data_IF_915209008449
#
_entry.id   IF_915209008449
#
_cell.length_a   1.000
_cell.length_b   1.000
_cell.length_c   1.000
_cell.angle_alpha   90.00
_cell.angle_beta   90.00
_cell.angle_gamma   90.00
#
_symmetry.space_group_name_H-M   'P 1'
#
loop_
_entity.id
_entity.type
_entity.pdbx_description
1 polymer ?
#
# COMPACT_ATOMS: atom_id res chain seq x y z
N UNK A 1 11.23 26.31 -12.69
CA UNK A 1 10.74 25.20 -13.27
C UNK A 1 9.78 24.61 -12.37
N UNK A 2 7.96 24.98 -12.22
CA UNK A 2 6.90 24.46 -11.44
C UNK A 2 6.86 23.13 -12.00
N UNK A 3 6.94 21.97 -11.06
CA UNK A 3 6.49 20.62 -11.89
C UNK A 3 4.94 20.03 -10.69
N UNK A 4 4.07 19.67 -11.88
CA UNK A 4 3.03 19.04 -11.54
C UNK A 4 3.25 17.43 -10.84
N UNK A 5 2.83 16.66 -9.98
CA UNK A 5 2.90 15.31 -10.28
C UNK A 5 1.75 14.79 -10.02
N UNK A 6 1.52 13.26 -10.57
CA UNK A 6 0.14 13.00 -10.18
C UNK A 6 0.75 11.25 -9.59
N UNK A 7 0.21 10.86 -8.50
CA UNK A 7 0.67 9.51 -8.22
C UNK A 7 -0.69 8.89 -8.47
N UNK A 8 -0.46 7.13 -8.70
CA UNK A 8 -1.75 6.48 -9.31
C UNK A 8 -0.92 5.31 -8.52
N UNK A 9 -1.93 4.72 -8.60
CA UNK A 9 -2.03 3.04 -7.66
C UNK A 9 -1.62 2.99 -6.52
N UNK A 10 -0.54 2.37 -5.89
CA UNK A 10 -0.19 1.59 -5.01
C UNK A 10 0.91 2.55 -3.86
N UNK A 11 0.93 1.85 -2.31
CA UNK A 11 1.93 2.19 -1.52
C UNK A 11 3.30 2.54 -2.43
N UNK A 12 3.46 1.79 -2.45
CA UNK A 12 4.91 1.79 -3.77
C UNK A 12 5.42 2.65 -4.61
N UNK A 13 4.22 3.09 -5.45
CA UNK A 13 4.21 4.08 -6.40
C UNK A 13 4.13 5.38 -5.69
N UNK A 14 3.26 5.55 -4.30
CA UNK A 14 3.79 6.80 -3.36
C UNK A 14 5.01 6.79 -3.36
N UNK A 15 6.25 5.92 -2.68
CA UNK A 15 7.58 6.16 -2.28
C UNK A 15 8.01 6.39 -3.38
N UNK A 16 8.01 5.84 -4.89
CA UNK A 16 8.47 6.35 -6.22
C UNK A 16 8.02 7.27 -6.14
N UNK A 17 7.36 8.39 -6.00
CA UNK A 17 6.49 9.84 -6.46
C UNK A 17 7.83 10.41 -5.71
N UNK A 18 7.24 10.39 -4.30
CA UNK A 18 8.04 10.89 -3.00
C UNK A 18 9.83 11.23 -3.50
N UNK A 19 10.07 9.90 -4.01
CA UNK A 19 11.71 9.41 -4.76
C UNK A 19 11.94 10.59 -6.02
N UNK A 20 10.96 10.66 -6.94
CA UNK A 20 11.14 11.58 -7.83
C UNK A 20 11.12 13.20 -7.67
N UNK A 21 10.24 13.04 -6.20
CA UNK A 21 9.89 14.41 -6.39
C UNK A 21 11.11 15.47 -5.63
N UNK A 22 12.39 14.52 -4.86
CA UNK A 22 13.01 14.50 -4.27
C UNK A 22 14.30 14.94 -5.28
N UNK A 23 14.31 13.94 -6.06
CA UNK A 23 15.29 14.52 -6.83
C UNK A 23 15.35 15.79 -8.15
N UNK A 24 13.76 15.95 -8.03
CA UNK A 24 13.40 16.85 -9.19
C UNK A 24 13.50 18.84 -8.14
N UNK A 25 13.24 17.99 -6.99
CA UNK A 25 13.74 19.69 -5.75
C UNK A 25 15.34 19.46 -6.02
N UNK A 26 15.99 18.79 -5.79
CA UNK A 26 17.55 18.98 -5.70
C UNK A 26 18.11 19.27 -6.88
N UNK A 27 17.16 19.37 -8.15
CA UNK A 27 18.09 20.57 -9.12
C UNK A 27 16.87 22.26 -9.43
N UNK A 28 16.21 22.54 -8.04
CA UNK A 28 15.36 23.56 -7.62
C UNK A 28 14.52 23.67 -8.80
N UNK A 29 13.49 22.41 -8.80
CA UNK A 29 12.63 22.46 -9.33
C UNK A 29 11.18 22.92 -8.16
N UNK A 30 9.73 23.25 -8.40
CA UNK A 30 9.39 23.55 -7.16
C UNK A 30 8.11 23.07 -7.76
N UNK A 31 7.13 22.53 -6.86
CA UNK A 31 6.23 22.11 -6.83
C UNK A 31 4.64 22.99 -7.19
N UNK A 32 4.00 22.35 -8.40
CA UNK A 32 2.91 23.43 -8.46
C UNK A 32 1.98 23.22 -7.37
N UNK A 33 1.22 24.56 -7.42
CA UNK A 33 -0.26 24.40 -6.36
C UNK A 33 -1.23 23.91 -6.69
N UNK A 34 -1.09 23.69 -7.96
CA UNK A 34 -2.22 23.23 -9.08
C UNK A 34 -1.50 22.42 -10.24
N UNK A 35 -2.41 21.63 -10.84
CA UNK A 35 -1.74 21.18 -12.09
C UNK A 35 -1.83 22.49 -12.85
N UNK A 36 -2.73 23.28 -13.23
CA UNK A 36 -2.96 24.51 -14.16
C UNK A 36 -1.45 25.39 -14.07
N UNK A 37 -0.70 25.05 -13.32
CA UNK A 37 0.09 25.74 -13.04
C UNK A 37 1.65 25.44 -13.34
N UNK A 38 1.43 24.24 -13.42
CA UNK A 38 2.78 23.05 -13.81
C UNK A 38 3.16 23.84 -15.31
N UNK A 39 4.77 23.69 -15.37
CA UNK A 39 5.38 23.63 -16.49
C UNK A 39 6.09 22.32 -17.44
N UNK A 40 5.57 21.13 -16.15
CA UNK A 40 5.97 20.06 -16.47
C UNK A 40 4.98 19.19 -15.43
N UNK A 41 4.26 18.11 -16.24
CA UNK A 41 3.15 16.88 -15.45
C UNK A 41 3.69 16.12 -15.96
N UNK A 42 4.21 15.25 -13.88
CA UNK A 42 4.88 13.82 -14.31
C UNK A 42 3.34 13.11 -13.92
N UNK A 43 3.25 12.04 -14.31
CA UNK A 43 2.13 10.91 -14.11
C UNK A 43 2.87 9.65 -13.63
N UNK A 44 2.90 9.45 -12.66
CA UNK A 44 3.17 7.94 -12.23
C UNK A 44 2.45 6.46 -12.07
N UNK A 45 1.93 6.00 -13.25
CA UNK A 45 0.81 5.25 -13.80
C UNK A 45 1.21 3.75 -13.25
N UNK A 46 -0.02 3.05 -13.06
CA UNK A 46 -0.18 2.26 -12.11
C UNK A 46 -0.53 0.97 -13.51
N UNK A 47 -0.06 -0.42 -13.41
CA UNK A 47 -0.37 -1.10 -14.96
C UNK A 47 -0.89 -2.48 -14.19
N UNK A 48 -1.28 -2.61 -12.96
CA UNK A 48 -1.66 -3.58 -12.09
C UNK A 48 -2.95 -4.62 -12.63
N UNK A 49 -3.90 -4.06 -12.90
CA UNK A 49 -5.09 -4.18 -13.40
C UNK A 49 -6.27 -3.83 -14.42
N UNK A 50 -6.67 -3.55 -15.13
CA UNK A 50 -7.64 -2.99 -16.08
C UNK A 50 -7.87 -1.87 -15.96
N UNK A 51 -8.73 -1.56 -14.77
CA UNK A 51 -9.30 -0.30 -14.03
C UNK A 51 -8.28 0.63 -13.57
N UNK A 52 -6.90 0.64 -13.29
CA UNK A 52 -5.93 0.95 -12.87
C UNK A 52 -5.14 1.28 -14.05
N UNK A 53 -4.79 0.50 -15.39
CA UNK A 53 -4.35 1.39 -16.71
C UNK A 53 -5.27 2.55 -16.95
N UNK A 54 -6.89 2.04 -16.72
CA UNK A 54 -7.68 3.31 -17.57
C UNK A 54 -7.48 4.30 -16.62
N UNK A 55 -7.71 4.58 -15.56
CA UNK A 55 -6.91 5.52 -14.67
C UNK A 55 -5.41 6.04 -15.09
N UNK A 56 -4.84 5.52 -14.86
CA UNK A 56 -3.45 5.48 -15.40
C UNK A 56 -3.50 6.62 -16.94
N UNK A 57 -4.48 6.19 -18.40
CA UNK A 57 -4.44 6.92 -19.26
C UNK A 57 -5.49 7.98 -18.92
N UNK A 58 -6.79 7.71 -18.88
CA UNK A 58 -7.45 8.97 -18.33
C UNK A 58 -6.47 10.17 -17.82
N UNK A 59 -5.71 10.08 -16.93
CA UNK A 59 -4.82 11.21 -16.37
C UNK A 59 -3.45 11.52 -17.10
N UNK A 60 -3.12 10.92 -18.36
CA UNK A 60 -2.25 10.82 -18.98
C UNK A 60 -2.89 12.24 -20.23
N UNK A 61 -4.00 11.76 -20.43
CA UNK A 61 -4.99 12.64 -21.31
C UNK A 61 -5.36 14.08 -21.11
N UNK A 62 -5.53 13.90 -19.59
CA UNK A 62 -5.86 15.16 -19.08
C UNK A 62 -4.64 16.26 -18.88
N UNK A 63 -3.73 15.39 -18.55
CA UNK A 63 -2.65 16.30 -18.74
C UNK A 63 -2.10 16.83 -20.18
N UNK A 64 -2.71 15.91 -21.12
CA UNK A 64 -2.17 16.29 -22.19
C UNK A 64 -2.88 17.23 -23.01
N UNK A 65 -4.18 17.82 -22.66
CA UNK A 65 -5.13 19.17 -23.07
C UNK A 65 -4.52 20.31 -21.77
N UNK A 66 -3.94 20.11 -20.97
CA UNK A 66 -3.07 21.02 -20.12
C UNK A 66 -1.73 21.66 -21.15
N UNK A 67 -1.08 20.99 -22.36
CA UNK A 67 -0.42 21.49 -22.68
C UNK A 67 -0.77 22.70 -23.99
N UNK A 68 -2.18 22.28 -24.47
CA UNK A 68 -3.19 22.48 -25.23
C UNK A 68 -3.03 24.40 -24.81
N UNK A 69 -3.61 24.14 -23.77
CA UNK A 69 -4.28 25.60 -23.04
C UNK A 69 -3.47 25.69 -22.12
N UNK A 70 -2.57 25.98 -21.59
CA UNK A 70 -1.71 26.55 -20.85
C UNK A 70 -0.05 26.62 -20.50
N UNK A 71 0.51 26.25 -19.67
CA UNK A 71 1.66 26.49 -19.47
C UNK A 71 2.87 25.40 -19.39
N UNK A 72 2.07 24.00 -19.45
CA UNK A 72 2.58 22.62 -19.52
C UNK A 72 3.75 22.78 -20.80
N UNK A 73 4.72 22.47 -20.51
CA UNK A 73 5.65 22.23 -21.73
C UNK A 73 6.16 21.12 -22.26
N UNK A 74 5.89 20.03 -21.16
CA UNK A 74 6.28 18.75 -21.15
C UNK A 74 5.21 17.37 -20.32
N UNK A 75 4.47 16.19 -20.89
CA UNK A 75 3.92 15.61 -20.21
C UNK A 75 4.86 14.47 -20.04
N UNK A 76 5.39 13.79 -18.54
CA UNK A 76 5.80 13.10 -18.54
C UNK A 76 4.81 11.39 -17.90
N UNK A 77 4.13 10.26 -18.70
CA UNK A 77 5.03 9.27 -17.85
C UNK A 77 5.84 8.45 -17.61
N UNK A 78 5.79 8.10 -15.90
CA UNK A 78 6.44 7.14 -15.39
C UNK A 78 5.61 6.03 -15.05
N UNK A 79 6.73 4.87 -14.37
CA UNK A 79 6.24 3.76 -13.68
C UNK A 79 5.57 2.49 -14.23
N UNK A 80 4.55 1.51 -13.71
CA UNK A 80 4.32 0.09 -13.97
C UNK A 80 3.86 0.12 -15.55
N UNK A 81 2.68 0.91 -15.64
CA UNK A 81 2.22 0.70 -16.86
C UNK A 81 3.06 1.17 -18.29
N UNK A 82 4.09 2.38 -17.74
CA UNK A 82 5.24 2.22 -18.85
C UNK A 82 5.96 1.31 -19.11
N UNK A 83 6.34 0.76 -17.60
CA UNK A 83 7.64 -0.66 -18.09
C UNK A 83 7.08 -1.46 -19.21
N UNK A 84 5.37 -1.88 -19.11
CA UNK A 84 5.45 -3.12 -19.26
C UNK A 84 4.32 -2.69 -20.87
N UNK A 85 4.26 -1.13 -21.36
CA UNK A 85 3.56 -1.15 -22.24
C UNK A 85 3.92 -0.11 -23.53
N UNK A 86 5.24 0.50 -23.24
CA UNK A 86 5.66 1.45 -23.50
C UNK A 86 5.71 1.88 -24.99
N UNK A 87 5.85 0.92 -25.72
CA UNK A 87 6.00 1.13 -26.99
C UNK A 87 4.47 0.97 -27.58
N UNK A 88 3.39 0.53 -26.98
CA UNK A 88 1.91 0.29 -27.29
C UNK A 88 1.54 2.08 -26.69
N UNK A 89 1.92 2.51 -25.66
CA UNK A 89 1.41 3.71 -25.23
C UNK A 89 2.14 4.73 -25.97
N UNK A 90 3.34 4.71 -26.37
CA UNK A 90 3.92 5.86 -27.42
C UNK A 90 3.26 6.42 -28.82
N UNK A 91 3.08 5.13 -28.97
CA UNK A 91 1.53 5.52 -30.28
C UNK A 91 0.51 5.59 -29.99
N UNK A 92 -0.21 5.44 -28.94
CA UNK A 92 -1.21 5.54 -28.65
C UNK A 92 -1.46 7.09 -27.75
N UNK A 93 -0.86 7.60 -27.35
CA UNK A 93 -0.60 9.00 -26.58
C UNK A 93 0.39 10.03 -27.20
N UNK A 94 0.52 10.62 -28.52
CA UNK A 94 1.62 11.52 -28.48
C UNK A 94 1.49 12.43 -27.87
N UNK A 95 0.82 12.99 -27.18
CA UNK A 95 0.78 13.80 -26.28
C UNK A 95 1.99 14.24 -25.36
N UNK A 96 2.55 12.11 -25.05
CA UNK A 96 3.11 12.64 -23.64
C UNK A 96 4.59 12.67 -24.33
N UNK A 97 5.66 12.98 -24.05
CA UNK A 97 7.20 13.94 -24.01
C UNK A 97 8.08 12.85 -23.66
N UNK A 98 7.52 12.48 -22.54
CA UNK A 98 8.90 11.36 -22.51
C UNK A 98 8.00 9.80 -21.68
N UNK A 99 8.70 8.79 -21.78
CA UNK A 99 8.04 7.38 -21.47
C UNK A 99 9.46 6.91 -20.16
N UNK A 100 8.77 6.42 -19.17
CA UNK A 100 10.28 6.13 -18.24
C UNK A 100 9.45 4.80 -17.57
N UNK A 101 9.93 3.51 -18.04
CA UNK A 101 9.66 2.49 -16.90
C UNK A 101 9.86 2.86 -15.42
N UNK A 102 9.15 1.92 -14.44
CA UNK A 102 10.00 2.26 -13.34
C UNK A 102 11.19 1.41 -12.82
N UNK A 103 11.96 0.78 -13.52
CA UNK A 103 13.13 0.44 -13.12
C UNK A 103 13.88 1.57 -13.86
N UNK A 104 13.79 2.91 -14.47
CA UNK A 104 14.46 3.87 -15.09
C UNK A 104 14.10 5.34 -14.35
N UNK A 105 14.13 5.19 -13.00
CA UNK A 105 14.04 6.54 -12.35
C UNK A 105 15.12 7.45 -12.06
N UNK A 106 16.35 6.93 -11.83
CA UNK A 106 17.26 7.48 -12.13
C UNK A 106 17.54 8.37 -13.65
N UNK A 107 16.92 8.41 -14.57
CA UNK A 107 16.77 9.02 -15.86
C UNK A 107 15.75 10.09 -16.01
N UNK A 108 14.98 10.23 -15.35
CA UNK A 108 13.88 11.39 -15.10
C UNK A 108 14.54 12.67 -15.12
N UNK A 109 15.70 12.70 -14.36
CA UNK A 109 16.22 14.05 -14.21
C UNK A 109 17.66 14.18 -15.30
N UNK A 110 18.28 13.43 -15.96
CA UNK A 110 18.90 13.72 -17.20
C UNK A 110 17.98 13.96 -18.22
N UNK A 111 17.01 13.33 -18.59
CA UNK A 111 16.39 13.31 -19.73
C UNK A 111 15.55 14.98 -19.76
N UNK A 112 15.18 15.43 -18.63
CA UNK A 112 14.44 16.93 -18.55
C UNK A 112 15.49 18.04 -18.68
N UNK A 113 16.83 17.14 -17.71
CA UNK A 113 18.03 18.57 -17.97
C UNK A 113 18.27 18.31 -19.87
N UNK A 114 18.01 17.03 -20.50
CA UNK A 114 18.74 17.26 -21.82
C UNK A 114 17.44 17.79 -22.63
N UNK A 115 16.21 17.94 -22.12
CA UNK A 115 15.58 18.94 -23.06
C UNK A 115 15.51 20.39 -22.56
N UNK A 116 16.66 20.80 -21.11
CA UNK A 116 16.43 22.11 -20.85
C UNK A 116 15.05 22.37 -19.97
N UNK A 117 14.58 21.52 -19.97
CA UNK A 117 13.23 21.43 -19.03
C UNK A 117 13.43 21.83 -17.39
N UNK A 118 14.88 21.94 -16.84
CA UNK A 118 15.43 21.89 -15.27
C UNK A 118 16.44 22.53 -15.40
N UNK A 119 16.88 23.09 -14.45
CA UNK A 119 18.34 23.33 -14.66
C UNK A 119 19.81 22.33 -13.91
N UNK A 120 20.85 22.97 -14.32
CA UNK A 120 21.90 21.59 -13.79
C UNK A 120 21.94 22.23 -12.62
N UNK A 121 21.63 23.16 -11.93
CA UNK A 121 22.21 23.44 -10.60
C UNK A 121 21.50 22.68 -9.72
N UNK A 122 22.77 22.11 -7.98
CA UNK A 122 21.99 21.20 -7.19
C UNK A 122 22.00 22.20 -6.31
N UNK A 123 20.56 21.90 -5.69
CA UNK A 123 20.17 22.99 -4.55
C UNK A 123 20.37 21.51 -3.29
N UNK A 124 21.05 21.75 -2.51
CA UNK A 124 20.77 20.87 -1.35
C UNK A 124 19.67 20.52 -0.71
N UNK A 125 18.89 19.37 -1.05
CA UNK A 125 17.81 19.11 -0.21
C UNK A 125 18.01 17.83 0.66
N UNK A 126 17.55 18.43 2.05
CA UNK A 126 18.13 17.30 3.21
C UNK A 126 17.48 16.07 3.04
N UNK A 127 16.97 15.75 2.16
CA UNK A 127 16.05 14.17 2.31
C UNK A 127 15.71 13.35 0.86
N UNK A 128 15.77 12.21 1.39
CA UNK A 128 16.00 11.14 0.56
C UNK A 128 14.13 11.21 -0.22
N UNK A 129 13.54 11.68 0.19
CA UNK A 129 11.95 11.90 0.01
C UNK A 129 11.13 13.01 0.40
N UNK A 130 10.46 13.52 -1.03
CA UNK A 130 9.54 14.77 -0.28
C UNK A 130 8.06 14.00 -0.51
N UNK A 131 7.59 14.68 1.27
CA UNK A 131 6.11 13.63 1.59
C UNK A 131 5.36 14.52 0.25
N UNK A 132 4.08 13.24 -0.43
CA UNK A 132 2.98 13.89 -1.09
C UNK A 132 2.07 13.20 -0.55
N UNK A 133 0.83 13.93 -0.02
CA UNK A 133 -0.34 13.31 0.92
C UNK A 133 -0.91 14.45 1.85
N UNK A 134 -2.37 14.05 2.78
CA UNK A 134 -2.77 14.75 3.47
C UNK A 134 -2.33 14.42 5.40
N UNK A 135 -1.56 12.77 5.13
CA UNK A 135 -1.51 12.33 6.31
C UNK A 135 0.29 12.29 6.69
N UNK A 136 0.90 13.83 6.81
CA UNK A 136 2.06 13.19 7.32
C UNK A 136 2.85 12.77 7.98
N UNK A 137 1.99 12.07 9.15
CA UNK A 137 2.24 11.40 10.59
C UNK A 137 2.31 9.95 9.76
N UNK A 138 1.63 9.46 8.65
CA UNK A 138 1.98 7.86 8.35
C UNK A 138 2.42 8.10 6.74
N UNK A 139 3.82 7.06 7.01
CA UNK A 139 4.44 6.99 5.91
C UNK A 139 4.80 5.56 5.56
N UNK A 140 5.79 5.38 4.33
CA UNK A 140 5.62 4.14 4.04
C UNK A 140 7.34 4.07 3.69
N UNK A 141 7.63 2.56 4.21
CA UNK A 141 8.66 2.58 3.78
C UNK A 141 8.77 1.55 2.72
N UNK A 142 9.70 1.73 1.79
CA UNK A 142 9.64 0.29 0.83
C UNK A 142 10.86 -0.21 1.46
N UNK A 143 11.28 -1.76 1.78
CA UNK A 143 12.40 -2.23 1.92
C UNK A 143 12.84 -3.37 0.86
N UNK A 144 12.06 -3.62 0.03
CA UNK A 144 12.52 -4.05 -1.58
C UNK A 144 11.97 -3.60 -2.56
N UNK A 145 12.32 -4.22 -3.54
CA UNK A 145 11.58 -3.85 -4.89
C UNK A 145 11.77 -5.39 -5.72
N UNK A 146 10.44 -5.40 -6.41
CA UNK A 146 10.39 -7.05 -7.35
C UNK A 146 10.07 -8.04 -6.37
N UNK A 147 9.52 -9.33 -7.52
CA UNK A 147 9.08 -10.92 -6.83
C UNK A 147 9.50 -11.65 -7.47
N UNK A 148 9.90 -12.31 -6.95
CA UNK A 148 10.62 -13.83 -7.33
C UNK A 148 9.84 -15.20 -7.36
N UNK A 149 8.47 -14.88 -6.70
CA UNK A 149 7.17 -15.85 -6.66
C UNK A 149 6.65 -15.97 -8.17
N UNK A 150 6.53 -17.21 -8.74
CA UNK A 150 5.80 -17.36 -9.50
C UNK A 150 4.06 -17.42 -9.96
N UNK A 151 3.70 -17.04 -9.13
CA UNK A 151 2.29 -17.17 -8.72
C UNK A 151 1.17 -16.43 -10.51
N UNK A 152 0.55 -17.59 -11.07
CA UNK A 152 -0.21 -17.42 -12.41
C UNK A 152 -0.67 -16.45 -12.82
N UNK A 153 -1.15 -15.50 -11.93
CA UNK A 153 -2.17 -14.34 -12.28
C UNK A 153 -1.20 -13.19 -12.12
N UNK A 154 -0.15 -13.67 -11.83
CA UNK A 154 0.53 -11.94 -10.77
C UNK A 154 2.06 -11.16 -12.38
N UNK A 155 1.47 -9.92 -12.93
CA UNK A 155 2.46 -9.43 -13.35
C UNK A 155 3.42 -8.59 -12.77
N UNK A 156 3.61 -8.52 -11.52
CA UNK A 156 4.28 -7.98 -11.19
C UNK A 156 6.00 -8.29 -11.64
N UNK A 157 6.17 -9.34 -11.17
CA UNK A 157 7.75 -9.60 -11.85
C UNK A 157 7.85 -8.96 -13.35
N UNK A 158 7.14 -8.62 -14.10
CA UNK A 158 6.98 -8.05 -15.61
C UNK A 158 7.16 -6.56 -15.62
N UNK A 159 6.68 -6.14 -14.30
CA UNK A 159 6.60 -4.44 -14.03
C UNK A 159 7.99 -4.17 -13.15
N UNK A 160 8.28 -5.08 -12.20
CA UNK A 160 9.09 -4.70 -10.87
C UNK A 160 10.48 -5.32 -10.89
N UNK A 161 10.25 -6.77 -12.07
CA UNK A 161 11.69 -7.31 -12.11
C UNK A 161 11.65 -8.09 -10.88
N UNK A 162 12.97 -9.17 -10.79
CA UNK A 162 12.88 -9.79 -9.77
C UNK A 162 13.24 -9.27 -8.27
N UNK A 163 13.12 -9.86 -7.22
CA UNK A 163 13.41 -9.50 -6.04
C UNK A 163 14.44 -8.98 -5.75
N UNK A 164 14.93 -7.80 -4.67
CA UNK A 164 15.82 -7.22 -4.68
C UNK A 164 15.77 -6.66 -3.53
N UNK A 165 16.53 -6.66 -2.08
CA UNK A 165 16.26 -6.14 -0.85
C UNK A 165 17.56 -4.83 -0.63
N UNK A 166 16.70 -3.90 -0.28
CA UNK A 166 17.43 -2.99 0.03
C UNK A 166 18.74 -3.14 1.08
N UNK A 167 19.92 -1.99 1.28
CA UNK A 167 20.38 -2.61 2.37
C UNK A 167 20.08 -1.95 3.81
N UNK A 168 20.05 -2.80 4.61
CA UNK A 168 19.88 -2.44 6.35
C UNK A 168 19.87 -0.54 6.38
N UNK A 169 21.30 -0.55 6.42
CA UNK A 169 21.34 1.03 6.61
C UNK A 169 21.19 2.05 5.90
N UNK A 170 20.50 1.41 4.35
CA UNK A 170 19.89 2.63 3.75
C UNK A 170 18.83 2.38 4.37
N UNK A 171 17.55 1.22 4.69
CA UNK A 171 16.57 1.60 5.24
C UNK A 171 16.36 2.08 6.41
N UNK A 172 17.38 1.92 7.62
CA UNK A 172 17.76 3.01 8.67
C UNK A 172 17.62 4.46 7.97
N UNK A 173 18.50 4.73 7.54
CA UNK A 173 18.90 6.17 7.33
C UNK A 173 17.28 6.88 6.86
N UNK A 174 16.72 5.96 5.82
CA UNK A 174 15.50 6.35 5.18
C UNK A 174 14.39 6.73 6.21
N UNK A 175 14.49 5.57 7.58
CA UNK A 175 13.36 5.50 8.35
C UNK A 175 13.42 6.42 9.48
N UNK A 176 15.08 6.56 10.01
CA UNK A 176 15.23 8.12 11.00
C UNK A 176 15.38 9.47 9.83
N UNK A 177 15.09 9.81 8.71
CA UNK A 177 15.06 11.02 7.59
C UNK A 177 12.92 10.79 7.66
N UNK A 178 12.58 10.05 7.96
CA UNK A 178 10.71 9.40 8.14
C UNK A 178 10.51 10.19 9.18
N UNK A 179 10.96 10.00 10.71
CA UNK A 179 10.94 10.23 11.75
C UNK A 179 11.07 11.88 12.02
N UNK A 180 12.44 12.35 11.87
CA UNK A 180 12.63 13.39 11.70
C UNK A 180 12.01 14.54 10.71
N UNK A 181 11.24 14.44 9.68
CA UNK A 181 9.79 14.38 9.25
C UNK A 181 8.70 14.53 10.11
N UNK A 182 8.60 13.82 11.01
CA UNK A 182 7.11 13.27 12.01
C UNK A 182 5.99 12.82 11.86
N UNK A 183 6.93 11.63 10.78
CA UNK A 183 6.46 10.07 11.02
C UNK A 183 5.97 9.83 12.07
N UNK A 184 5.10 9.33 12.49
CA UNK A 184 4.57 8.91 13.53
C UNK A 184 4.29 7.11 13.54
N UNK A 185 3.61 6.59 12.20
CA UNK A 185 3.41 5.31 11.55
C UNK A 185 4.06 5.68 10.70
N UNK A 186 4.91 3.82 10.07
CA UNK A 186 5.61 3.78 9.61
C UNK A 186 5.26 2.46 8.87
N UNK A 187 4.56 2.47 7.65
CA UNK A 187 4.05 0.76 6.87
C UNK A 187 5.28 0.62 6.12
N UNK A 188 5.93 -0.66 6.45
CA UNK A 188 6.74 -1.25 5.98
C UNK A 188 6.01 -2.02 4.86
N UNK A 189 6.18 -1.36 3.48
CA UNK A 189 5.99 -2.00 2.18
C UNK A 189 7.03 -3.28 1.30
N UNK A 190 6.90 -4.06 0.37
CA UNK A 190 7.24 -4.74 -0.80
C UNK A 190 6.27 -5.40 -1.25
N UNK A 191 6.66 -6.19 -2.67
CA UNK A 191 6.16 -6.64 -3.03
C UNK A 191 5.39 -8.21 -2.34
N UNK A 192 6.57 -8.90 -1.99
CA UNK A 192 6.79 -9.66 -0.92
C UNK A 192 7.23 -9.11 0.93
N UNK A 193 7.17 -8.45 2.06
CA UNK A 193 7.91 -8.23 2.86
C UNK A 193 8.42 -9.58 3.35
N UNK A 194 7.67 -11.07 3.35
CA UNK A 194 8.83 -11.80 4.23
C UNK A 194 9.87 -12.83 3.54
N UNK A 195 9.79 -11.94 2.52
CA UNK A 195 11.12 -12.19 1.78
C UNK A 195 12.24 -11.19 1.93
N UNK A 196 12.34 -10.54 2.60
CA UNK A 196 13.23 -9.67 2.32
C UNK A 196 14.83 -10.37 3.17
N UNK A 197 15.99 -10.20 2.59
CA UNK A 197 16.85 -10.34 3.17
C UNK A 197 17.42 -11.54 2.32
N UNK A 198 16.62 -12.37 1.96
CA UNK A 198 16.63 -14.13 1.23
C UNK A 198 17.94 -13.47 0.30
N UNK A 199 17.84 -12.97 -0.55
CA UNK A 199 18.65 -12.58 -1.96
C UNK A 199 20.49 -11.99 -2.02
N UNK A 200 20.33 -11.27 -0.71
CA UNK A 200 21.76 -10.56 0.20
C UNK A 200 22.45 -11.20 0.99
N UNK A 201 22.58 -12.65 1.56
CA UNK A 201 23.35 -14.25 2.23
C UNK A 201 24.11 -12.98 3.09
N UNK A 202 23.66 -11.91 4.05
CA UNK A 202 24.57 -11.18 4.60
C UNK A 202 23.35 -11.68 6.20
N UNK A 203 22.65 -12.33 6.55
CA UNK A 203 21.96 -13.03 7.62
C UNK A 203 21.29 -11.98 8.00
N UNK A 204 20.50 -10.69 7.50
CA UNK A 204 20.23 -10.21 7.79
C UNK A 204 18.64 -10.72 6.78
N UNK A 205 17.60 -10.96 7.73
CA UNK A 205 15.89 -10.92 7.49
C UNK A 205 15.36 -9.96 8.02
N UNK A 206 13.89 -10.32 7.18
CA UNK A 206 12.94 -9.22 8.22
C UNK A 206 12.83 -8.93 9.79
N UNK A 207 12.78 -9.88 10.39
CA UNK A 207 13.15 -9.96 12.41
C UNK A 207 14.17 -8.83 12.21
N UNK A 208 15.22 -9.30 11.79
CA UNK A 208 16.35 -8.20 11.81
C UNK A 208 16.59 -7.26 11.36
N UNK A 209 16.11 -6.88 10.47
CA UNK A 209 15.23 -5.46 10.05
C UNK A 209 14.55 -4.71 11.35
N UNK A 210 13.51 -5.54 11.63
CA UNK A 210 12.61 -4.83 12.55
C UNK A 210 13.39 -4.54 13.70
N UNK A 211 13.64 -5.41 14.23
CA UNK A 211 15.22 -4.99 15.31
C UNK A 211 16.06 -4.12 15.28
N UNK A 212 16.48 -4.11 13.70
CA UNK A 212 17.45 -2.39 13.62
C UNK A 212 16.63 -1.37 13.81
N UNK A 213 14.94 -1.25 12.95
CA UNK A 213 14.09 -0.04 13.24
C UNK A 213 14.15 -0.01 14.72
N UNK A 214 13.41 -0.41 15.58
CA UNK A 214 13.04 -0.25 16.72
C UNK A 214 14.39 0.06 17.51
N UNK A 215 15.83 -0.45 17.55
CA UNK A 215 16.64 0.27 18.20
C UNK A 215 17.00 1.59 17.56
N UNK A 216 17.19 1.84 16.10
CA UNK A 216 17.48 2.93 15.60
C UNK A 216 16.61 4.11 15.36
N UNK A 217 15.19 3.85 15.70
CA UNK A 217 14.65 5.28 16.00
C UNK A 217 13.33 4.99 16.50
N UNK A 218 12.60 5.91 17.22
CA UNK A 218 11.33 5.99 18.24
C UNK A 218 10.06 6.26 17.26
N UNK A 219 10.35 5.62 16.32
CA UNK A 219 8.85 5.64 15.50
C UNK A 219 7.76 5.13 16.04
N UNK A 220 6.76 5.57 16.95
CA UNK A 220 5.63 4.84 17.93
C UNK A 220 5.01 3.34 16.91
N UNK A 221 4.65 3.24 15.93
CA UNK A 221 4.20 2.37 15.50
C UNK A 221 4.49 1.85 13.86
N UNK A 222 5.25 0.44 14.13
CA UNK A 222 5.76 0.11 12.72
C UNK A 222 4.78 -1.35 12.27
N UNK A 223 3.94 -0.95 11.34
CA UNK A 223 2.77 -2.08 10.24
C UNK A 223 3.52 -2.52 9.34
N UNK A 224 3.46 -3.81 9.21
CA UNK A 224 3.81 -5.24 8.46
C UNK A 224 2.55 -5.82 7.49
N UNK A 225 3.26 -4.58 5.94
CA UNK A 225 1.82 -5.20 4.72
C UNK A 225 2.61 -5.69 3.67
N UNK A 226 1.68 -7.03 3.31
CA UNK A 226 2.49 -7.72 2.07
C UNK A 226 3.50 -9.08 2.45
N UNK A 227 2.73 -9.89 3.63
CA UNK A 227 3.54 -10.91 3.98
C UNK A 227 3.06 -12.21 3.38
N UNK A 228 3.83 -12.78 2.18
CA UNK A 228 3.45 -14.16 1.76
C UNK A 228 3.43 -15.21 3.05
N UNK A 229 2.26 -15.88 2.90
CA UNK A 229 2.23 -16.70 4.04
C UNK A 229 3.43 -17.33 4.29
N UNK A 230 3.85 -18.50 3.47
CA UNK A 230 4.99 -18.99 3.47
C UNK A 230 6.39 -18.75 4.28
N UNK A 231 6.52 -17.18 4.20
CA UNK A 231 7.57 -16.58 4.95
C UNK A 231 7.39 -16.13 6.33
N UNK A 232 6.48 -16.57 6.98
CA UNK A 232 6.04 -15.64 7.86
C UNK A 232 6.29 -16.98 9.19
N UNK A 233 7.56 -16.92 9.86
CA UNK A 233 8.23 -17.33 10.13
C UNK A 233 7.88 -17.47 11.82
N UNK A 234 8.64 -18.72 13.06
CA UNK A 234 8.29 -18.26 14.45
C UNK A 234 8.90 -17.03 14.74
N UNK A 235 10.41 -16.69 14.27
CA UNK A 235 11.59 -15.60 14.92
C UNK A 235 10.01 -14.74 14.42
N UNK A 236 9.42 -14.45 13.46
CA UNK A 236 8.72 -12.86 12.91
C UNK A 236 8.01 -12.83 13.96
N UNK A 237 7.14 -13.77 14.32
CA UNK A 237 6.30 -13.72 15.33
C UNK A 237 6.41 -13.48 16.48
N UNK A 238 7.55 -13.71 17.62
CA UNK A 238 8.00 -13.59 18.38
C UNK A 238 8.60 -12.05 18.39
N UNK A 239 9.27 -11.64 17.60
CA UNK A 239 9.59 -10.33 17.19
C UNK A 239 8.23 -9.44 17.15
N UNK A 240 7.38 -9.71 16.73
CA UNK A 240 6.03 -9.09 17.35
C UNK A 240 5.69 -9.08 18.33
N UNK A 241 5.67 -10.16 19.05
CA UNK A 241 4.94 -10.39 20.01
C UNK A 241 5.90 -9.53 21.28
N UNK A 242 7.34 -9.70 20.97
CA UNK A 242 8.12 -8.69 21.88
C UNK A 242 8.08 -7.48 21.59
N UNK A 243 7.87 -6.71 20.97
CA UNK A 243 8.23 -5.28 20.40
C UNK A 243 6.66 -5.17 20.52
N UNK A 244 5.94 -3.88 21.05
CA UNK A 244 4.77 -3.83 21.06
C UNK A 244 4.64 -1.86 20.30
N UNK A 245 6.02 -1.93 19.43
CA UNK A 245 5.64 -0.73 18.21
C UNK A 245 5.59 -1.73 17.10
N UNK A 246 5.68 -2.68 16.83
CA UNK A 246 5.07 -3.62 16.01
C UNK A 246 4.14 -3.94 16.12
N UNK A 247 2.67 -3.09 15.19
CA UNK A 247 1.50 -3.54 15.63
C UNK A 247 1.27 -4.95 15.46
N UNK A 248 0.08 -4.94 16.16
CA UNK A 248 -0.84 -6.15 15.92
C UNK A 248 -1.50 -6.58 15.19
N UNK A 249 -0.77 -6.43 13.54
CA UNK A 249 -1.70 -6.60 12.45
C UNK A 249 -0.90 -7.36 11.48
N UNK A 250 -1.38 -7.98 10.56
CA UNK A 250 -0.92 -8.95 9.71
C UNK A 250 -1.70 -9.16 8.04
N UNK A 251 -0.89 -8.42 7.05
CA UNK A 251 -1.88 -8.65 5.90
C UNK A 251 -0.63 -9.89 5.32
N UNK A 252 -1.72 -10.99 5.02
CA UNK A 252 -1.36 -11.89 4.27
C UNK A 252 -2.29 -12.82 3.56
N UNK A 253 -1.96 -12.36 1.86
CA UNK A 253 -2.62 -12.69 0.75
C UNK A 253 -2.68 -14.38 0.73
N UNK A 254 -3.63 -14.73 0.82
CA UNK A 254 -3.85 -16.76 0.90
C UNK A 254 -4.89 -16.67 -0.48
N UNK A 255 -5.28 -15.88 -1.02
CA UNK A 255 -5.60 -15.98 -2.62
C UNK A 255 -6.92 -16.79 -3.34
N UNK A 256 -6.73 -17.80 -2.24
CA UNK A 256 -7.63 -19.05 -2.59
C UNK A 256 -7.46 -20.24 -1.46
N UNK A 257 -8.81 -20.83 -0.96
CA UNK A 257 -8.77 -21.73 0.09
C UNK A 257 -8.53 -23.39 -0.64
N UNK A 258 -9.13 -23.52 -1.83
CA UNK A 258 -9.26 -24.55 -2.48
C UNK A 258 -7.53 -24.97 -2.87
N UNK A 259 -6.97 -26.21 -2.93
CA UNK A 259 -6.02 -26.41 -2.71
C UNK A 259 -5.94 -26.82 -4.58
N UNK A 260 -6.71 -27.16 -5.16
CA UNK A 260 -6.91 -27.01 -6.83
C UNK A 260 -6.67 -25.85 -7.50
N UNK A 261 -7.90 -24.90 -6.94
CA UNK A 261 -7.10 -23.26 -7.39
C UNK A 261 -5.77 -22.94 -7.23
N UNK A 262 -5.58 -23.40 -5.70
CA UNK A 262 -3.95 -22.58 -5.45
C UNK A 262 -3.08 -23.31 -5.78
N UNK A 263 -3.08 -24.61 -6.60
CA UNK A 263 -2.42 -25.29 -7.36
C UNK A 263 -2.19 -25.20 -8.79
N UNK A 264 -3.52 -24.22 -9.29
CA UNK A 264 -3.42 -23.52 -10.70
C UNK A 264 -2.97 -22.12 -10.90
N UNK A 265 -2.88 -21.45 -9.21
CA UNK A 265 -2.49 -20.23 -9.41
C UNK A 265 -0.62 -20.17 -9.21
N UNK A 266 -0.50 -21.13 -9.02
CA UNK A 266 0.76 -21.32 -8.45
C UNK A 266 1.41 -21.41 -7.28
N UNK A 267 0.37 -21.54 -6.33
CA UNK A 267 1.03 -21.24 -4.33
C UNK A 267 1.54 -22.35 -4.52
N UNK A 268 2.31 -22.23 -3.51
CA UNK A 268 3.22 -23.46 -2.56
C UNK A 268 1.57 -23.68 -1.40
N UNK A 269 1.13 -22.65 -0.95
CA UNK A 269 0.54 -23.28 0.05
C UNK A 269 -0.99 -23.99 0.28
N UNK A 270 -1.03 -24.61 1.16
CA UNK A 270 -2.26 -25.43 0.55
C UNK A 270 -3.28 -24.97 1.85
N UNK A 271 -4.91 -25.26 2.08
CA UNK A 271 -5.86 -25.37 3.33
C UNK A 271 -5.40 -25.34 4.48
N UNK A 272 -4.61 -26.94 4.31
CA UNK A 272 -3.93 -26.97 6.01
C UNK A 272 -2.94 -26.49 6.32
N UNK A 273 -1.97 -25.79 5.66
CA UNK A 273 -0.60 -24.95 5.87
C UNK A 273 -1.07 -23.62 6.46
N UNK A 274 -2.39 -23.02 5.66
CA UNK A 274 -2.91 -21.98 6.13
C UNK A 274 -3.31 -21.70 7.27
N UNK A 275 -4.38 -22.74 7.62
CA UNK A 275 -4.86 -22.84 8.70
C UNK A 275 -4.02 -23.18 9.95
N UNK A 276 -2.75 -24.19 9.52
CA UNK A 276 -1.45 -24.23 10.98
C UNK A 276 -1.13 -23.02 11.11
N UNK A 277 -0.41 -21.69 9.41
CA UNK A 277 -0.45 -20.64 9.69
C UNK A 277 -0.81 -19.57 10.91
N UNK A 278 -2.26 -19.53 10.18
CA UNK A 278 -2.98 -18.55 11.00
C UNK A 278 -3.10 -19.31 12.73
N UNK A 279 -3.31 -20.25 12.68
CA UNK A 279 -2.96 -20.21 14.07
C UNK A 279 -1.92 -20.43 14.89
N UNK A 280 -0.75 -20.60 14.22
CA UNK A 280 0.41 -19.91 14.80
C UNK A 280 0.44 -18.44 15.34
N UNK A 281 0.10 -17.69 14.19
CA UNK A 281 -0.15 -16.47 14.01
C UNK A 281 -0.98 -15.79 15.44
N UNK A 282 -1.90 -16.30 15.52
CA UNK A 282 -2.87 -16.22 16.35
C UNK A 282 -2.63 -16.85 17.79
N UNK A 283 -2.13 -17.54 18.25
CA UNK A 283 -1.37 -18.05 19.42
C UNK A 283 0.05 -17.58 19.79
N UNK A 284 1.06 -17.21 19.08
CA UNK A 284 1.72 -16.05 19.30
C UNK A 284 1.55 -14.69 19.24
N UNK A 285 0.67 -14.11 19.03
CA UNK A 285 0.01 -12.35 18.71
C UNK A 285 -1.19 -12.78 19.10
N UNK A 286 -2.10 -13.00 20.02
CA UNK A 286 -2.99 -13.31 20.60
C UNK A 286 -4.27 -12.04 20.14
N UNK A 287 -3.89 -10.67 20.23
CA UNK A 287 -4.42 -9.35 19.41
C UNK A 287 -4.08 -9.28 18.23
N UNK A 288 -3.90 -9.65 17.64
CA UNK A 288 -3.45 -9.75 16.18
C UNK A 288 -4.85 -10.02 15.52
N UNK A 289 -4.97 -8.82 14.58
CA UNK A 289 -5.82 -8.28 13.66
C UNK A 289 -5.34 -9.23 12.01
N UNK A 290 -5.73 -10.23 11.38
CA UNK A 290 -5.17 -10.85 10.43
C UNK A 290 -5.78 -10.05 8.99
N UNK A 291 -5.52 -9.25 7.97
CA UNK A 291 -6.19 -8.72 6.89
C UNK A 291 -5.75 -10.26 5.64
N UNK A 292 -6.12 -10.21 4.88
CA UNK A 292 -6.41 -11.26 3.50
C UNK A 292 -6.65 -10.86 2.62
N UNK A 293 -6.21 -11.41 1.87
CA UNK A 293 -6.87 -11.19 -0.06
C UNK A 293 -7.61 -12.48 -0.68
N UNK A 294 -8.65 -12.76 -1.42
CA UNK A 294 -8.69 -13.68 -1.86
C UNK A 294 -9.14 -13.00 -3.68
N UNK A 295 -8.69 -13.97 -4.43
CA UNK A 295 -9.64 -14.18 -6.16
C UNK A 295 -10.47 -14.98 -6.43
N UNK A 296 -11.86 -14.48 -6.65
CA UNK A 296 -12.88 -15.31 -7.36
C UNK A 296 -12.97 -15.59 -8.68
N UNK A 297 -13.46 -16.48 -8.91
CA UNK A 297 -13.78 -16.98 -10.77
C UNK A 297 -12.14 -17.11 -11.02
N UNK A 298 -11.20 -17.48 -10.92
CA UNK A 298 -10.29 -17.74 -11.32
C UNK A 298 -10.10 -19.17 -12.22
N UNK A 299 -9.08 -19.24 -13.34
CA UNK A 299 -9.48 -19.89 -14.86
C UNK A 299 -9.75 -21.64 -13.61
N UNK A 300 -11.19 -22.29 -14.48
CA UNK A 300 -10.84 -23.69 -13.55
C UNK A 300 -12.02 -23.67 -12.49
N UNK A 301 -11.92 -22.21 -11.63
CA UNK A 301 -12.52 -22.32 -10.47
C UNK A 301 -14.40 -23.33 -10.69
N UNK A 302 -14.25 -24.62 -10.02
CA UNK A 302 -15.61 -24.84 -10.19
C UNK A 302 -16.55 -24.20 -8.72
N UNK A 303 -17.80 -24.36 -8.49
CA UNK A 303 -18.90 -24.34 -7.12
C UNK A 303 -18.01 -25.09 -6.05
N UNK A 304 -17.65 -26.20 -6.37
CA UNK A 304 -17.21 -26.56 -5.18
C UNK A 304 -16.26 -26.52 -4.64
N UNK A 305 -14.93 -25.97 -5.26
CA UNK A 305 -13.86 -24.72 -5.24
C UNK A 305 -14.70 -23.67 -4.40
N UNK A 306 -15.18 -23.04 -4.57
CA UNK A 306 -15.52 -21.70 -4.92
C UNK A 306 -16.79 -21.91 -2.99
N UNK A 307 -17.36 -22.99 -2.84
CA UNK A 307 -17.60 -23.76 -1.23
C UNK A 307 -17.14 -23.86 -0.49
N UNK A 308 -15.84 -24.66 -1.29
CA UNK A 308 -14.53 -24.76 -0.21
C UNK A 308 -13.94 -23.37 0.50
N UNK A 309 -13.67 -22.28 -0.51
CA UNK A 309 -13.31 -21.06 0.16
C UNK A 309 -14.46 -20.39 0.70
N UNK A 310 -15.41 -20.80 0.63
CA UNK A 310 -16.48 -19.94 1.49
C UNK A 310 -16.65 -20.94 2.70
N UNK A 311 -16.52 -22.03 2.81
CA UNK A 311 -16.44 -22.80 4.27
C UNK A 311 -15.23 -22.00 5.12
N UNK A 312 -13.90 -22.46 4.69
CA UNK A 312 -12.66 -22.14 5.05
C UNK A 312 -13.05 -20.10 5.43
N UNK A 313 -13.04 -19.97 5.21
CA UNK A 313 -13.38 -18.25 5.39
C UNK A 313 -14.13 -18.35 6.28
N UNK A 314 -15.32 -18.87 6.80
CA UNK A 314 -16.52 -18.72 7.83
C UNK A 314 -15.65 -19.96 8.93
N UNK A 315 -14.95 -20.40 8.63
CA UNK A 315 -14.21 -21.24 9.49
C UNK A 315 -12.93 -20.40 10.63
N UNK A 316 -11.97 -20.21 9.05
CA UNK A 316 -11.03 -19.51 9.85
C UNK A 316 -11.49 -17.94 10.86
N UNK A 317 -12.33 -17.28 10.19
CA UNK A 317 -12.71 -15.77 10.44
C UNK A 317 -12.34 -15.00 10.42
N UNK A 318 -11.44 -14.26 9.41
CA UNK A 318 -10.48 -13.62 8.95
C UNK A 318 -10.96 -12.26 9.47
N UNK A 319 -10.38 -10.65 10.45
CA UNK A 319 -10.85 -10.19 10.99
C UNK A 319 -10.93 -8.97 9.63
N UNK A 320 -10.36 -9.28 8.28
CA UNK A 320 -10.42 -8.39 7.28
C UNK A 320 -10.52 -9.09 5.91
N UNK A 321 -11.13 -9.21 5.03
CA UNK A 321 -11.04 -10.09 3.82
C UNK A 321 -11.11 -9.05 2.37
N UNK A 322 -10.04 -8.85 2.36
CA UNK A 322 -10.18 -8.09 0.24
C UNK A 322 -10.66 -8.96 -0.71
N UNK A 323 -11.77 -8.89 -1.32
CA UNK A 323 -11.88 -9.54 -2.15
C UNK A 323 -11.94 -9.22 -4.24
N UNK A 324 -11.34 -9.89 -5.29
CA UNK A 324 -11.33 -9.25 -6.20
C UNK A 324 -11.82 -10.35 -6.84
N UNK A 325 -12.30 -10.09 -8.24
CA UNK A 325 -12.29 -11.03 -9.54
C UNK A 325 -11.34 -11.32 -10.36
N UNK A 326 -11.11 -12.78 -10.52
CA UNK A 326 -9.86 -12.94 -11.38
C UNK A 326 -10.13 -11.77 -12.52
N UNK A 327 -9.07 -11.16 -12.75
CA UNK A 327 -8.72 -10.41 -14.56
C UNK A 327 -7.38 -11.04 -15.04
N UNK A 328 -7.54 -11.73 -16.39
CA UNK A 328 -6.32 -11.87 -17.01
C UNK A 328 -5.29 -10.54 -17.27
N UNK A 329 -4.14 -11.27 -16.99
CA UNK A 329 -3.12 -9.69 -17.11
C UNK A 329 -2.35 -10.37 -18.29
N UNK A 330 -2.02 -10.05 -19.42
CA UNK A 330 -1.09 -9.80 -20.61
C UNK A 330 0.07 -10.28 -20.26
N UNK A 331 0.63 -11.30 -20.24
CA UNK A 331 1.91 -11.71 -20.21
C UNK A 331 2.29 -12.77 -18.83
N UNK A 332 1.07 -12.70 -18.55
CA UNK A 332 0.69 -13.90 -17.00
C UNK A 332 0.44 -15.50 -17.58
N UNK A 333 0.69 -16.27 -16.95
CA UNK A 333 0.48 -17.51 -17.01
C UNK A 333 -1.25 -18.14 -17.32
N UNK A 334 -1.71 -17.20 -16.78
CA UNK A 334 -3.23 -17.79 -16.02
C UNK A 334 -3.94 -16.43 -17.43
N UNK A 335 -3.26 -15.60 -18.28
CA UNK A 335 -3.75 -15.14 -18.88
C UNK A 335 -4.16 -16.33 -20.18
N UNK A 336 -2.93 -17.37 -20.18
CA UNK A 336 -3.16 -18.40 -21.45
C UNK A 336 -4.29 -19.43 -21.15
N UNK A 337 -4.49 -19.53 -20.00
CA UNK A 337 -5.72 -20.85 -19.43
C UNK A 337 -6.78 -20.19 -19.97
N UNK A 338 -7.84 -21.18 -20.51
CA UNK A 338 -8.95 -20.31 -20.33
C UNK A 338 -10.11 -20.24 -19.81
N UNK A 339 -10.55 -19.18 -19.43
CA UNK A 339 -11.23 -18.38 -18.92
C UNK A 339 -12.66 -18.77 -18.76
N UNK A 340 -12.94 -19.83 -18.52
CA UNK A 340 -14.51 -20.70 -18.37
C UNK A 340 -15.41 -20.00 -17.47
N UNK A 341 -14.49 -19.44 -16.07
CA UNK A 341 -16.02 -18.60 -15.61
C UNK A 341 -16.69 -17.37 -16.23
N UNK A 342 -17.69 -17.65 -16.19
CA UNK A 342 -18.39 -15.90 -17.05
C UNK A 342 -18.23 -15.28 -15.87
N UNK A 343 -18.28 -14.05 -16.22
CA UNK A 343 -18.04 -12.45 -15.52
C UNK A 343 -18.73 -12.42 -14.38
N UNK A 344 -20.84 -13.02 -15.21
CA UNK A 344 -21.64 -12.88 -13.95
C UNK A 344 -21.35 -13.86 -12.92
N UNK A 345 -21.11 -14.67 -13.08
CA UNK A 345 -20.60 -16.03 -11.91
C UNK A 345 -19.67 -15.08 -11.50
N UNK A 346 -18.44 -15.17 -11.22
CA UNK A 346 -17.17 -14.14 -10.91
C UNK A 346 -17.90 -12.78 -10.19
N UNK A 347 -19.04 -11.87 -10.40
CA UNK A 347 -19.46 -10.84 -9.36
C UNK A 347 -20.02 -11.88 -8.35
N UNK A 348 -21.19 -12.61 -8.83
CA UNK A 348 -21.77 -13.01 -7.91
C UNK A 348 -21.16 -13.92 -6.78
N UNK A 349 -19.96 -14.50 -7.16
CA UNK A 349 -18.95 -15.28 -6.22
C UNK A 349 -18.58 -13.97 -5.53
N UNK A 350 -18.45 -12.58 -5.92
CA UNK A 350 -17.58 -11.56 -5.02
C UNK A 350 -18.82 -11.04 -4.48
N UNK A 351 -19.63 -11.23 -4.73
CA UNK A 351 -20.98 -10.15 -4.01
C UNK A 351 -21.58 -11.14 -2.43
N UNK A 352 -21.45 -12.76 -2.64
CA UNK A 352 -21.06 -13.72 -1.81
C UNK A 352 -20.18 -13.33 -0.96
N UNK A 353 -19.15 -13.61 -1.14
CA UNK A 353 -17.97 -13.50 -0.44
C UNK A 353 -17.72 -12.24 0.19
N UNK A 354 -18.08 -10.94 -0.07
CA UNK A 354 -18.14 -9.79 0.64
C UNK A 354 -19.39 -9.60 1.77
N UNK A 355 -20.45 -10.26 1.05
CA UNK A 355 -21.47 -10.44 2.50
C UNK A 355 -20.99 -11.08 3.39
N UNK A 356 -20.67 -12.64 3.16
CA UNK A 356 -19.89 -13.69 4.41
C UNK A 356 -19.05 -12.52 5.41
N UNK A 357 -18.17 -11.95 4.17
CA UNK A 357 -17.09 -11.19 5.42
C UNK A 357 -17.76 -10.22 6.31
N UNK A 358 -18.69 -9.17 5.43
CA UNK A 358 -19.31 -8.16 6.52
C UNK A 358 -19.65 -8.92 7.87
N UNK A 359 -20.49 -9.83 7.62
CA UNK A 359 -20.61 -10.97 9.27
C UNK A 359 -19.91 -11.38 9.59
N UNK A 360 -18.70 -11.85 9.15
CA UNK A 360 -17.56 -12.40 10.07
C UNK A 360 -16.50 -11.09 10.88
N UNK A 361 -16.89 -9.91 9.78
CA UNK A 361 -15.69 -9.30 10.44
C UNK A 361 -16.37 -8.40 11.89
N UNK A 362 -17.86 -8.11 11.43
CA UNK A 362 -19.15 -7.87 12.85
C UNK A 362 -18.53 -8.78 13.87
N UNK A 363 -18.98 -10.02 13.59
CA UNK A 363 -18.53 -11.13 14.80
C UNK A 363 -17.05 -10.75 15.21
N UNK A 364 -15.86 -10.59 14.61
CA UNK A 364 -14.54 -10.38 15.06
C UNK A 364 -14.58 -9.44 15.89
N UNK A 365 -15.13 -8.32 15.62
CA UNK A 365 -14.90 -7.19 16.03
C UNK A 365 -15.66 -7.02 17.57
N UNK A 366 -16.03 -7.29 17.64
CA UNK A 366 -17.39 -7.77 18.54
C UNK A 366 -16.18 -7.88 20.00
N UNK A 367 -15.34 -8.56 20.10
CA UNK A 367 -14.03 -8.94 20.82
C UNK A 367 -13.54 -7.97 21.29
N UNK A 368 -13.56 -6.61 20.43
CA UNK A 368 -12.47 -5.68 21.07
C UNK A 368 -13.42 -4.75 21.76
N UNK A 369 -15.01 -4.71 21.76
CA UNK A 369 -15.78 -4.30 22.54
C UNK A 369 -15.57 -4.07 24.14
N UNK A 370 -15.79 -2.84 24.71
CA UNK A 370 -15.60 -2.93 26.21
C UNK A 370 -14.09 -2.63 26.13
N UNK A 371 -13.02 -2.79 25.53
CA UNK A 371 -11.30 -3.08 25.55
C UNK A 371 -10.87 -1.36 25.20
N UNK A 372 -9.74 -1.55 26.15
CA UNK A 372 -9.07 -0.48 25.59
C UNK A 372 -8.18 -0.92 24.64
N UNK A 373 -8.06 0.07 24.00
CA UNK A 373 -7.03 0.13 22.59
C UNK A 373 -6.51 1.60 22.65
N UNK A 374 -5.33 0.78 21.86
CA UNK A 374 -4.27 2.08 21.13
C UNK A 374 -5.18 2.71 20.20
N UNK A 375 -5.04 3.43 19.88
CA UNK A 375 -5.35 4.66 18.72
C UNK A 375 -4.74 5.96 18.36
N UNK A 376 -4.74 6.14 17.01
CA UNK A 376 -4.12 7.44 16.10
C UNK A 376 -4.64 8.20 15.54
N UNK A 377 -5.36 9.54 16.28
CA UNK A 377 -5.83 10.16 15.55
C UNK A 377 -5.36 10.65 13.73
N UNK A 378 -5.96 10.67 12.68
CA UNK A 378 -5.59 11.10 11.94
C UNK A 378 -6.16 12.26 11.35
N UNK A 379 -7.49 12.45 11.55
CA UNK A 379 -8.07 13.91 11.23
C UNK A 379 -9.50 14.46 11.61
N UNK A 380 -9.73 15.20 11.98
CA UNK A 380 -11.56 15.56 12.44
C UNK A 380 -12.02 15.83 11.03
N UNK A 381 -13.30 15.45 11.34
CA UNK A 381 -14.36 15.37 10.31
C UNK A 381 -15.90 15.62 10.87
N UNK A 382 -16.00 16.90 10.28
CA UNK A 382 -17.81 17.81 10.83
C UNK A 382 -17.84 17.67 12.65
N UNK A 383 -16.21 17.61 13.07
CA UNK A 383 -16.07 17.99 14.67
C UNK A 383 -15.99 16.71 15.52
N UNK A 384 -15.85 15.28 14.60
CA UNK A 384 -15.77 14.37 15.21
C UNK A 384 -14.61 13.80 14.76
N UNK A 385 -13.32 13.62 15.92
CA UNK A 385 -12.17 12.99 15.52
C UNK A 385 -12.59 11.34 14.92
N UNK A 386 -11.57 10.95 13.86
CA UNK A 386 -11.30 10.14 13.24
C UNK A 386 -9.84 9.89 13.30
N UNK A 387 -10.18 8.49 14.08
CA UNK A 387 -8.79 7.54 14.36
C UNK A 387 -8.37 6.34 13.98
N UNK A 388 -7.64 5.43 14.25
CA UNK A 388 -7.07 4.18 14.07
C UNK A 388 -6.35 3.35 15.12
N UNK A 389 -7.28 2.05 15.26
CA UNK A 389 -6.88 1.67 16.29
C UNK A 389 -5.54 0.62 15.99
N UNK A 390 -4.85 0.35 16.39
CA UNK A 390 -3.72 -0.63 15.96
C UNK A 390 -3.82 -2.18 15.54
N UNK A 391 -5.03 -2.24 15.07
CA UNK A 391 -6.10 -3.18 14.26
C UNK A 391 -6.50 -2.60 12.78
N UNK A 392 -6.16 -1.66 12.52
CA UNK A 392 -6.65 -1.17 11.34
C UNK A 392 -5.76 0.00 10.32
N UNK A 393 -5.42 -0.20 9.37
CA UNK A 393 -4.25 -0.16 8.15
C UNK A 393 -5.18 1.17 7.66
N UNK A 394 -4.53 2.06 7.48
CA UNK A 394 -4.86 3.21 6.50
C UNK A 394 -5.74 2.74 5.49
N UNK A 395 -6.32 3.69 5.06
CA UNK A 395 -7.54 3.73 3.50
C UNK A 395 -8.23 1.78 3.81
N UNK A 396 -7.97 1.23 4.45
CA UNK A 396 -8.55 -0.01 4.08
C UNK A 396 -9.19 -1.41 5.40
N UNK A 397 -8.90 -0.44 6.17
CA UNK A 397 -10.05 -1.00 7.34
C UNK A 397 -10.97 -0.64 8.55
N UNK A 398 -11.23 0.55 7.79
CA UNK A 398 -12.38 1.61 8.67
C UNK A 398 -11.77 2.52 9.25
N UNK A 399 -12.68 3.26 10.04
CA UNK A 399 -12.05 4.44 10.94
C UNK A 399 -12.25 4.00 12.60
N UNK A 400 -11.84 4.26 13.61
CA UNK A 400 -12.23 4.57 15.27
C UNK A 400 -12.68 5.67 14.61
N UNK A 401 -13.89 6.11 15.15
CA UNK A 401 -14.79 7.52 15.32
C UNK A 401 -14.22 7.99 17.10
N UNK A 402 -13.59 8.99 17.19
CA UNK A 402 -13.20 8.87 18.51
C UNK A 402 -14.37 9.88 19.43
N UNK A 403 -14.64 9.93 20.28
CA UNK A 403 -15.25 11.11 20.84
C UNK A 403 -14.80 11.62 21.75
N UNK A 404 -14.46 12.97 22.12
CA UNK A 404 -13.41 13.47 22.94
C UNK A 404 -12.52 13.90 22.68
N UNK A 405 -11.90 13.59 21.39
CA UNK A 405 -11.02 14.11 20.51
C UNK A 405 -10.47 15.35 19.74
N UNK A 406 -11.58 15.50 19.80
CA UNK A 406 -11.91 16.81 18.48
C UNK A 406 -10.71 18.18 18.39
N UNK A 407 -9.98 18.11 19.68
CA UNK A 407 -9.19 18.94 19.81
C UNK A 407 -7.49 18.42 19.83
N UNK A 408 -7.34 17.53 19.15
CA UNK A 408 -5.73 16.46 19.21
C UNK A 408 -5.26 17.02 18.27
N UNK A 409 -4.48 17.01 17.44
CA UNK A 409 -3.58 17.39 16.35
C UNK A 409 -3.83 15.74 15.99
N UNK A 410 -3.68 15.47 14.32
CA UNK A 410 -3.10 14.53 13.64
C UNK A 410 -1.62 14.26 14.15
N UNK A 411 -1.23 12.30 14.08
CA UNK A 411 -0.37 12.10 14.69
C UNK A 411 -0.67 11.58 16.15
N UNK A 412 -1.62 12.46 16.91
CA UNK A 412 -1.78 12.16 18.42
C UNK A 412 -2.15 10.65 18.35
N UNK A 413 -0.93 9.77 19.70
CA UNK A 413 -1.45 8.66 19.88
C UNK A 413 -2.45 8.44 21.32
N UNK A 414 -3.23 8.03 21.33
CA UNK A 414 -4.67 8.10 22.59
C UNK A 414 -4.56 6.26 22.96
N UNK A 415 -5.24 6.12 24.25
CA UNK A 415 -5.43 5.22 25.25
C UNK A 415 -7.39 5.67 24.95
N UNK A 416 -8.06 4.91 24.22
CA UNK A 416 -9.77 4.56 24.17
C UNK A 416 -10.43 3.20 24.57
N UNK A 417 -11.45 3.20 24.99
CA UNK A 417 -12.23 2.89 25.57
C UNK A 417 -13.12 1.95 23.94
N UNK A 418 -13.04 1.14 23.56
CA UNK A 418 -14.11 1.01 22.47
C UNK A 418 -15.42 0.50 22.72
N UNK A 419 -16.53 1.48 22.43
CA UNK A 419 -17.78 1.53 22.93
C UNK A 419 -18.37 -0.13 21.75
N UNK A 420 -18.60 -0.13 20.72
CA UNK A 420 -19.15 -0.52 20.00
C UNK A 420 -18.74 -0.26 18.44
N UNK A 421 -19.30 -0.93 17.37
CA UNK A 421 -18.95 -0.96 15.93
C UNK A 421 -20.38 -0.55 14.66
N UNK A 422 -19.76 0.43 14.68
CA UNK A 422 -20.40 1.57 13.09
C UNK A 422 -20.28 1.01 12.34
N UNK A 423 -21.07 1.08 11.05
CA UNK A 423 -21.31 0.51 9.49
C UNK A 423 -20.25 -0.99 9.23
N UNK A 424 -20.43 -1.88 10.47
CA UNK A 424 -19.78 -3.23 10.26
C UNK A 424 -18.50 -3.56 10.27
N UNK A 425 -17.37 -2.06 10.04
CA UNK A 425 -15.65 -2.05 10.08
C UNK A 425 -15.34 -0.92 10.84
N UNK A 426 -16.14 -0.10 11.27
CA UNK A 426 -16.13 1.26 12.08
C UNK A 426 -16.11 0.92 13.38
N UNK A 427 -14.93 1.54 13.91
CA UNK A 427 -15.33 1.47 15.87
C UNK A 427 -15.65 3.07 16.22
N UNK A 428 -16.52 2.59 17.61
CA UNK A 428 -16.75 4.27 18.29
C UNK A 428 -16.36 4.10 19.33
N UNK A 429 -15.24 4.70 19.91
CA UNK A 429 -14.80 4.66 20.82
C UNK A 429 -14.65 6.31 22.25
N UNK A 430 -14.44 5.88 23.11
CA UNK A 430 -13.93 7.02 23.97
C UNK A 430 -12.39 7.06 24.51
N UNK A 431 -12.53 8.74 24.55
CA UNK A 431 -10.87 9.21 24.55
C UNK A 431 -10.66 8.87 25.66
N UNK A 432 -9.64 8.03 26.44
CA UNK A 432 -9.46 7.94 28.25
C UNK A 432 -8.21 9.02 28.29
N UNK A 433 -7.10 9.10 27.83
CA UNK A 433 -5.80 9.91 27.72
C UNK A 433 -5.20 9.45 26.90
N UNK A 434 -4.35 10.89 26.69
CA UNK A 434 -3.48 11.15 25.61
C UNK A 434 -1.85 10.29 26.42
N UNK A 435 -1.81 9.15 25.23
CA UNK A 435 -0.22 8.88 25.21
C UNK A 435 0.70 9.33 24.98
N UNK A 436 1.05 10.17 23.77
CA UNK A 436 1.94 10.30 22.71
C UNK A 436 1.64 11.71 21.69
N UNK A 437 2.19 12.65 22.38
CA UNK A 437 1.86 13.73 21.56
C UNK A 437 2.74 13.82 20.58
N UNK A 438 1.97 14.74 19.27
CA UNK A 438 3.10 14.96 18.52
C UNK A 438 3.94 16.01 18.97
N UNK A 439 5.37 15.95 18.62
CA UNK A 439 6.08 17.00 18.82
C UNK A 439 6.02 18.11 18.41
N UNK A 440 5.73 19.15 18.67
CA UNK A 440 5.71 20.64 18.18
C UNK A 440 6.66 21.28 17.18
N UNK A 441 5.97 20.52 15.73
CA UNK A 441 7.73 20.92 14.82
C UNK A 441 7.42 22.14 14.40
N UNK A 442 9.15 22.70 14.68
CA UNK A 442 9.26 24.09 14.22
C UNK A 442 9.59 23.95 12.18
N UNK A 443 9.02 23.17 11.69
CA UNK A 443 9.09 23.12 10.27
C UNK A 443 8.40 23.86 9.67
N UNK A 444 9.00 24.73 8.74
CA UNK A 444 7.81 25.47 7.74
C UNK A 444 6.79 24.93 7.17
N UNK A 445 5.58 25.58 7.88
CA UNK A 445 4.30 24.73 6.85
C UNK A 445 4.49 23.80 5.44
N UNK A 446 4.38 23.01 5.16
CA UNK A 446 4.55 22.07 4.49
C UNK A 446 3.24 22.13 3.34
N UNK A 447 3.13 22.45 2.93
CA UNK A 447 2.02 22.52 1.38
C UNK A 447 1.79 20.96 1.25
N UNK A 448 0.52 20.27 1.14
CA UNK A 448 0.50 19.39 0.63
C UNK A 448 0.09 19.49 -0.61
N UNK A 449 0.34 18.11 -1.57
CA UNK A 449 0.12 18.30 -2.75
C UNK A 449 -1.37 18.04 -3.39
N UNK A 450 -2.15 18.91 -4.30
CA UNK A 450 -3.46 17.63 -4.95
C UNK A 450 -2.90 16.92 -5.34
N UNK A 451 -3.01 15.82 -4.49
CA UNK A 451 -3.66 14.63 -5.04
C UNK A 451 -4.97 13.99 -5.53
N UNK A 452 -4.69 14.40 -7.11
CA UNK A 452 -5.42 13.26 -8.10
C UNK A 452 -5.56 12.51 -7.83
N UNK A 453 -6.48 11.19 -7.15
CA UNK A 453 -6.70 9.96 -7.65
C UNK A 453 -5.77 9.66 -5.93
N UNK A 454 -6.20 9.55 -4.83
CA UNK A 454 -5.91 8.92 -3.50
C UNK A 454 -6.43 7.46 -4.34
N UNK A 455 -5.02 6.41 -3.56
CA UNK A 455 -5.36 4.56 -3.44
C UNK A 455 -6.51 4.49 -3.26
N UNK A 456 -7.37 5.18 -2.94
CA UNK A 456 -8.54 4.83 -2.87
C UNK A 456 -9.18 4.39 -3.64
N UNK A 457 -8.62 3.73 -5.19
CA UNK A 457 -9.73 3.32 -6.33
C UNK A 457 -9.73 1.96 -5.67
N UNK A 458 -8.77 0.99 -5.52
CA UNK A 458 -7.91 -0.30 -5.19
C UNK A 458 -8.32 -0.63 -3.90
N UNK A 459 -8.92 0.14 -2.89
CA UNK A 459 -9.48 -0.04 -1.84
C UNK A 459 -10.81 -0.05 -1.38
N UNK A 460 -11.76 0.69 -2.23
CA UNK A 460 -13.26 0.98 -2.14
C UNK A 460 -14.18 0.40 -2.93
N UNK A 461 -13.43 -0.75 -3.86
CA UNK A 461 -14.49 -1.68 -4.39
C UNK A 461 -14.86 -3.04 -3.34
N UNK A 462 -15.40 -2.42 -1.88
CA UNK A 462 -15.97 -3.13 -1.04
C UNK A 462 -16.88 -2.36 0.53
N UNK A 463 -17.20 -1.00 -0.20
CA UNK A 463 -18.30 -0.54 0.76
C UNK A 463 -19.76 -0.81 0.54
#
# INVERSE_FOLDING_TARGET
MKVGFVTLGCDKNTVDSERYLAQLADRGAELADALDDAEVIVINTCGFIDAAKKESIDAIVEAGRMKDDGRCQAVVAVGCMVQRHRDELADALPEVDLFLGASEMDRLVPELEARGLIGRQSAPHPGVRLFVGDAPHIRYLKVSEGCDHGCAFCAIPLMRGKHRSFALDEIVREAQLLEAQGAREVNLVAQDLAHYGRDRRDGFTLPELLDALVRETDIPWLRLLYLYGAGITPRLLETMAREPRILPYLDMPIQHASDAVLARMRRPERQRTIRERVRAVRETVPEVAIRTTCIVGFPGETDEDFASLMAFLEEIQFERVGAFTYSPQEGTRAATMADDVPESVKRERLERLLELQRQVTAERYERFVGRTARAMVDRVVDGVAQARAVWQADDVDGVTLLDGAASLPAGTIVDAVIEGIEEDVDFRATLLRVVGRVPASDAPGRRALPVMGSAATIGSFGR
#
